data_IF_904333387710
#
_entry.id   IF_904333387710
#
_cell.length_a   1.000
_cell.length_b   1.000
_cell.length_c   1.000
_cell.angle_alpha   90.00
_cell.angle_beta   90.00
_cell.angle_gamma   90.00
#
_symmetry.space_group_name_H-M   'P 1'
#
loop_
_entity.id
_entity.type
_entity.pdbx_description
1 polymer ?
#
# COMPACT_ATOMS: atom_id res chain seq x y z
N UNK A 1 8.27 -19.32 14.28
CA UNK A 1 8.33 -18.05 13.44
C UNK A 1 7.31 -17.84 13.34
N UNK A 2 6.84 -18.11 12.37
CA UNK A 2 5.09 -18.06 11.71
C UNK A 2 4.94 -19.01 11.26
N UNK A 3 3.16 -19.43 11.42
CA UNK A 3 2.83 -20.54 10.75
C UNK A 3 1.33 -20.75 10.87
N UNK A 4 0.58 -20.40 9.30
CA UNK A 4 -0.33 -20.40 9.47
C UNK A 4 -1.29 -21.81 9.09
N UNK A 5 -2.23 -22.08 10.07
CA UNK A 5 -2.94 -23.62 9.46
C UNK A 5 -3.97 -23.63 8.43
N UNK A 6 -4.29 -22.80 8.12
CA UNK A 6 -5.37 -22.89 7.14
C UNK A 6 -4.92 -22.91 5.89
N UNK A 7 -5.12 -24.50 5.18
CA UNK A 7 -4.93 -24.74 4.01
C UNK A 7 -4.95 -24.02 2.73
N UNK A 8 -6.25 -22.41 2.96
CA UNK A 8 -6.71 -22.08 2.33
C UNK A 8 -6.11 -20.61 2.09
N UNK A 9 -5.13 -20.53 2.77
CA UNK A 9 -4.33 -19.39 3.01
C UNK A 9 -2.90 -19.59 2.60
N UNK A 10 -2.62 -18.35 1.72
CA UNK A 10 -1.10 -18.43 1.30
C UNK A 10 -0.38 -17.44 2.34
N UNK A 11 0.85 -17.66 2.41
CA UNK A 11 1.73 -16.49 3.37
C UNK A 11 2.70 -16.19 2.70
N UNK A 12 3.00 -15.13 2.91
CA UNK A 12 3.77 -13.81 2.35
C UNK A 12 4.92 -13.15 3.25
N UNK A 13 6.08 -12.91 3.32
CA UNK A 13 6.79 -11.55 3.88
C UNK A 13 7.16 -10.82 3.29
N UNK A 14 7.51 -10.10 3.27
CA UNK A 14 7.61 -8.20 2.37
C UNK A 14 8.87 -7.71 3.66
N UNK A 15 9.38 -6.89 3.00
CA UNK A 15 10.33 -5.47 3.85
C UNK A 15 8.78 -4.04 3.44
N UNK A 16 8.95 -3.37 4.70
CA UNK A 16 8.32 -1.95 4.33
C UNK A 16 9.11 -1.20 3.42
N UNK A 17 8.59 -0.28 2.76
CA UNK A 17 8.90 0.68 1.50
C UNK A 17 10.42 1.06 2.17
N UNK A 18 10.20 1.55 3.64
CA UNK A 18 11.09 2.26 4.51
C UNK A 18 12.22 1.48 4.84
N UNK A 19 11.90 0.05 4.94
CA UNK A 19 13.12 -0.64 5.64
C UNK A 19 12.97 -1.25 6.74
N UNK A 20 12.01 -0.25 7.69
CA UNK A 20 11.43 -0.89 9.29
C UNK A 20 11.27 -1.71 9.85
N UNK A 21 10.35 -2.12 9.15
CA UNK A 21 9.90 -3.84 9.26
C UNK A 21 9.28 -4.72 8.34
N UNK A 22 9.38 -5.58 8.93
CA UNK A 22 9.00 -7.00 8.35
C UNK A 22 7.31 -7.28 8.33
N UNK A 23 6.34 -7.51 7.07
CA UNK A 23 5.35 -7.33 7.54
C UNK A 23 4.78 -9.03 6.66
N UNK A 24 3.99 -10.08 7.32
CA UNK A 24 3.66 -11.04 7.27
C UNK A 24 2.12 -10.98 7.21
N UNK A 25 2.38 -11.22 5.43
CA UNK A 25 0.74 -11.67 4.75
C UNK A 25 0.10 -12.92 4.97
N UNK A 26 -1.10 -12.98 5.45
CA UNK A 26 -1.76 -14.32 5.41
C UNK A 26 -3.04 -14.07 4.55
N UNK A 27 -3.09 -14.74 3.12
CA UNK A 27 -4.20 -14.17 2.60
C UNK A 27 -4.82 -15.50 1.61
N UNK A 28 -6.81 -15.13 0.88
CA UNK A 28 -6.98 -15.81 0.16
C UNK A 28 -7.26 -15.17 -0.82
N UNK A 29 -8.20 -15.02 -1.34
CA UNK A 29 -8.80 -14.48 -2.89
C UNK A 29 -9.91 -13.15 -2.48
N UNK A 30 -10.25 -13.27 -0.98
CA UNK A 30 -10.96 -12.06 -0.73
C UNK A 30 -10.69 -11.59 0.83
N UNK A 31 -9.81 -12.33 1.40
CA UNK A 31 -9.85 -11.67 2.98
C UNK A 31 -8.11 -11.82 3.34
N UNK A 32 -7.35 -10.83 3.78
CA UNK A 32 -6.25 -10.87 4.54
C UNK A 32 -6.50 -10.59 5.73
N UNK A 33 -5.09 -10.92 6.65
CA UNK A 33 -4.22 -10.70 7.73
C UNK A 33 -2.91 -10.45 8.02
N UNK A 34 -2.89 -9.12 8.64
CA UNK A 34 -1.33 -8.96 8.87
C UNK A 34 -0.61 -9.01 9.78
N UNK A 35 0.65 -9.47 9.86
CA UNK A 35 2.02 -9.52 10.77
C UNK A 35 3.06 -8.94 11.20
N UNK A 36 3.09 -7.70 11.99
CA UNK A 36 4.28 -6.91 11.47
C UNK A 36 5.96 -7.09 12.69
N UNK A 37 6.93 -7.04 12.78
CA UNK A 37 7.95 -6.62 13.65
C UNK A 37 9.37 -5.88 12.84
N UNK A 38 9.68 -5.50 14.05
CA UNK A 38 10.83 -4.49 13.61
C UNK A 38 12.12 -5.18 13.34
N UNK A 39 12.98 -4.89 12.40
CA UNK A 39 13.99 -5.37 11.87
C UNK A 39 14.85 -5.65 12.87
N UNK A 40 14.92 -4.46 13.59
CA UNK A 40 15.82 -4.38 14.84
C UNK A 40 15.86 -5.55 15.80
N UNK A 41 14.65 -6.28 15.87
CA UNK A 41 14.16 -7.01 16.95
C UNK A 41 15.06 -8.91 16.49
N UNK A 42 16.20 -8.87 17.40
CA UNK A 42 16.96 -10.01 17.52
C UNK A 42 16.65 -11.20 17.45
N UNK A 43 15.35 -11.25 18.16
CA UNK A 43 13.97 -12.75 18.21
C UNK A 43 13.20 -11.98 17.69
N UNK A 44 12.53 -11.88 16.79
CA UNK A 44 11.70 -11.35 16.06
C UNK A 44 9.93 -12.17 17.16
N UNK A 45 9.03 -11.58 17.32
CA UNK A 45 7.97 -11.79 17.82
C UNK A 45 6.75 -11.36 16.86
N UNK A 46 6.12 -11.87 16.05
CA UNK A 46 5.29 -11.50 15.48
C UNK A 46 3.93 -10.73 16.12
N UNK A 47 3.40 -9.09 15.97
CA UNK A 47 2.73 -8.54 16.21
C UNK A 47 1.01 -9.06 15.25
N UNK A 48 0.30 -9.25 15.95
CA UNK A 48 -0.96 -9.37 15.03
C UNK A 48 -1.23 -7.77 14.70
N UNK A 49 -1.43 -7.17 13.59
CA UNK A 49 -2.03 -6.04 13.35
C UNK A 49 -3.91 -5.90 13.45
N UNK A 50 -3.88 -6.64 12.37
CA UNK A 50 -5.54 -6.96 12.37
C UNK A 50 -6.00 -8.30 12.28
N UNK A 51 -7.15 -8.79 13.41
CA UNK A 51 -8.14 -10.04 12.84
C UNK A 51 -8.17 -10.03 11.73
N UNK A 52 -8.23 -11.25 10.67
CA UNK A 52 -9.43 -11.43 9.32
C UNK A 52 -10.82 -11.39 9.75
N UNK A 53 -10.79 -10.49 9.22
CA UNK A 53 -12.42 -10.51 8.76
C UNK A 53 -12.96 -11.14 7.24
N UNK A 54 -13.72 -11.97 6.90
CA UNK A 54 -14.40 -12.51 6.17
C UNK A 54 -14.85 -11.49 4.65
N UNK A 55 -14.05 -11.28 3.79
CA UNK A 55 -14.25 -10.19 2.71
C UNK A 55 -13.60 -9.20 2.75
N UNK A 56 -12.79 -8.94 4.20
CA UNK A 56 -11.59 -7.81 4.26
C UNK A 56 -10.49 -8.19 3.70
N UNK A 57 -10.16 -7.28 2.47
CA UNK A 57 -8.75 -7.35 2.17
C UNK A 57 -7.81 -5.73 3.08
N UNK A 58 -6.90 -5.74 3.38
CA UNK A 58 -5.88 -5.00 4.01
C UNK A 58 -4.54 -4.77 3.64
N UNK A 59 -3.65 -4.43 3.29
CA UNK A 59 -2.19 -4.15 3.29
C UNK A 59 -1.48 -2.93 3.57
N UNK A 60 -0.94 -2.96 5.36
CA UNK A 60 -0.08 -2.19 5.33
C UNK A 60 1.42 -1.75 4.65
N UNK A 61 1.88 -0.77 4.41
CA UNK A 61 3.17 -0.22 4.52
C UNK A 61 3.49 0.85 5.26
N UNK A 62 4.91 1.49 5.22
CA UNK A 62 5.10 2.33 6.17
C UNK A 62 6.30 3.07 5.54
N UNK A 63 6.24 4.45 5.46
CA UNK A 63 7.11 5.21 5.20
C UNK A 63 6.86 6.83 5.99
N UNK A 64 8.09 7.31 6.49
CA UNK A 64 8.31 8.69 6.85
C UNK A 64 7.50 8.22 8.17
N UNK A 65 7.96 7.53 8.43
CA UNK A 65 7.11 7.82 10.24
C UNK A 65 5.40 7.58 10.25
N UNK A 66 4.83 7.23 9.10
CA UNK A 66 3.78 6.75 8.87
C UNK A 66 3.07 5.01 8.04
N UNK A 67 1.82 4.58 8.97
CA UNK A 67 1.77 3.37 8.29
C UNK A 67 0.76 3.70 7.44
N UNK A 68 0.71 3.39 6.14
CA UNK A 68 -0.66 3.36 5.14
C UNK A 68 -1.48 2.01 4.98
N UNK A 69 -2.89 2.37 5.24
CA UNK A 69 -3.29 0.64 4.97
C UNK A 69 -4.05 1.05 3.86
N UNK A 70 -3.75 0.29 2.74
CA UNK A 70 -5.11 -0.05 1.71
C UNK A 70 -5.62 -1.09 2.32
N UNK A 71 -7.14 -0.86 2.00
CA UNK A 71 -8.54 -1.54 2.71
C UNK A 71 -9.00 -1.51 1.66
N UNK A 72 -10.13 -2.35 1.41
CA UNK A 72 -11.60 -2.63 1.40
C UNK A 72 -12.55 -2.20 2.03
N UNK A 73 -11.98 -2.49 3.39
CA UNK A 73 -13.34 -2.08 4.52
C UNK A 73 -14.15 -0.48 4.83
N UNK A 74 -15.18 -0.55 4.68
CA UNK A 74 -16.02 -0.04 4.28
C UNK A 74 -15.81 0.96 3.05
N UNK A 75 -15.50 0.32 2.09
CA UNK A 75 -15.10 1.44 0.79
C UNK A 75 -15.15 -0.18 -0.55
N UNK A 76 -15.99 0.00 -1.53
CA UNK A 76 -16.18 -1.43 -2.20
C UNK A 76 -14.73 -1.39 -3.26
N UNK A 77 -14.15 -0.34 -3.39
CA UNK A 77 -12.95 0.37 -4.87
C UNK A 77 -12.15 0.35 -3.62
N UNK A 78 -12.10 -0.36 -2.06
CA UNK A 78 -10.91 0.49 -1.68
C UNK A 78 -10.87 2.21 -1.42
N UNK A 79 -9.69 2.34 -0.17
CA UNK A 79 -9.41 3.40 0.06
C UNK A 79 -7.86 3.41 0.88
N UNK A 80 -7.64 4.57 1.27
CA UNK A 80 -6.43 4.39 2.21
C UNK A 80 -6.34 5.26 3.00
N UNK A 81 -6.11 4.09 4.19
CA UNK A 81 -6.24 5.09 5.73
C UNK A 81 -4.31 5.20 6.11
N UNK A 82 -4.54 6.22 7.30
CA UNK A 82 -2.81 6.50 7.63
C UNK A 82 -3.21 6.32 9.31
N UNK A 83 -2.19 5.95 9.34
CA UNK A 83 -1.87 6.34 10.98
C UNK A 83 -0.37 6.20 11.71
N UNK A 84 0.26 6.78 12.58
CA UNK A 84 1.19 7.01 13.32
C UNK A 84 1.93 6.11 13.82
N UNK A 85 0.70 5.09 14.55
CA UNK A 85 1.24 3.69 15.66
C UNK A 85 0.48 2.45 15.06
N UNK A 86 0.90 1.50 15.00
CA UNK A 86 -0.21 0.00 14.73
C UNK A 86 -0.42 -0.52 16.17
N UNK A 87 0.54 -0.49 17.01
CA UNK A 87 -0.16 -1.06 18.34
C UNK A 87 -1.57 -0.67 18.48
N UNK A 88 -1.60 0.72 18.87
CA UNK A 88 -3.29 1.11 18.46
C UNK A 88 -3.47 2.46 17.45
N UNK A 89 -3.70 1.44 16.77
CA UNK A 89 -4.04 2.65 14.94
C UNK A 89 -5.40 3.51 15.47
N UNK A 90 -5.21 4.90 15.49
CA UNK A 90 -5.92 5.69 14.92
C UNK A 90 -5.95 5.83 13.61
N UNK A 91 -6.58 5.06 12.68
CA UNK A 91 -6.98 5.34 11.21
C UNK A 91 -7.48 6.39 10.74
N UNK A 92 -6.76 7.72 9.95
CA UNK A 92 -7.40 8.45 9.28
C UNK A 92 -7.99 7.71 8.05
N UNK A 93 -8.76 8.90 7.30
CA UNK A 93 -8.82 8.62 5.91
C UNK A 93 -7.79 9.32 5.51
N UNK A 94 -6.92 8.68 4.02
CA UNK A 94 -5.70 9.91 3.64
C UNK A 94 -6.39 9.92 2.10
N UNK A 95 -6.63 8.56 1.62
CA UNK A 95 -7.35 8.86 0.35
C UNK A 95 -9.18 8.13 0.45
N UNK A 96 -10.18 8.89 0.43
CA UNK A 96 -11.11 8.48 0.65
C UNK A 96 -11.62 7.54 -1.12
N UNK A 97 -12.47 7.08 -0.28
CA UNK A 97 -13.26 5.92 -1.28
C UNK A 97 -13.97 6.99 -2.38
N UNK A 98 -13.77 6.16 -3.49
CA UNK A 98 -14.25 6.99 -4.62
C UNK A 98 -15.38 5.85 -5.54
N UNK A 99 -16.99 6.27 -5.85
CA UNK A 99 -17.68 5.64 -6.68
C UNK A 99 -17.10 5.14 -7.87
N UNK A 100 -17.42 4.15 -8.15
CA UNK A 100 -16.67 3.46 -9.49
C UNK A 100 -15.23 3.64 -9.72
N UNK A 101 -14.79 4.02 -9.10
CA UNK A 101 -12.86 4.45 -9.31
C UNK A 101 -12.24 2.99 -7.90
N UNK A 102 -11.42 2.12 -8.91
CA UNK A 102 -10.74 1.72 -7.51
C UNK A 102 -9.56 2.10 -7.70
N UNK A 103 -9.19 2.03 -6.02
CA UNK A 103 -8.03 2.96 -5.62
C UNK A 103 -7.02 1.93 -5.53
N UNK A 104 -5.70 2.25 -6.03
CA UNK A 104 -4.60 1.45 -6.20
C UNK A 104 -3.81 1.43 -4.75
N UNK A 105 -3.21 1.07 -4.75
CA UNK A 105 -1.82 0.62 -3.81
C UNK A 105 -1.09 2.06 -3.80
N UNK A 106 -0.18 2.26 -2.97
CA UNK A 106 1.16 3.37 -2.48
C UNK A 106 2.44 2.80 -3.10
N UNK A 107 2.94 3.23 -4.00
CA UNK A 107 4.50 3.34 -4.40
C UNK A 107 5.57 4.67 -3.63
N UNK A 108 5.95 4.39 -2.71
CA UNK A 108 6.97 5.57 -1.94
C UNK A 108 8.26 6.07 -2.80
N UNK A 109 8.62 6.43 -2.87
CA UNK A 109 10.00 7.74 -3.19
C UNK A 109 9.95 8.61 -1.97
N UNK A 110 11.52 9.42 -2.09
CA UNK A 110 12.14 9.90 -1.07
C UNK A 110 11.16 10.69 -0.44
N UNK A 111 10.56 12.10 -1.63
CA UNK A 111 10.07 12.73 -1.34
C UNK A 111 8.47 12.82 -1.95
N UNK A 112 8.46 11.59 -2.63
CA UNK A 112 6.51 11.39 -3.37
C UNK A 112 5.41 10.39 -3.09
N UNK A 113 4.57 10.38 -3.04
CA UNK A 113 3.88 9.05 -3.19
C UNK A 113 2.85 8.94 -4.52
N UNK A 114 3.15 8.26 -4.95
CA UNK A 114 2.35 7.62 -6.38
C UNK A 114 1.50 6.47 -6.08
N UNK A 115 0.41 6.93 -6.64
CA UNK A 115 -0.69 5.77 -6.52
C UNK A 115 -1.67 5.86 -7.78
N UNK A 116 -2.19 4.54 -8.20
CA UNK A 116 -2.90 4.72 -9.22
C UNK A 116 -4.46 4.32 -9.03
N UNK A 117 -5.46 4.89 -9.96
CA UNK A 117 -6.27 5.10 -10.08
C UNK A 117 -7.16 4.40 -11.03
N UNK A 118 -7.97 3.74 -11.27
CA UNK A 118 -8.94 2.52 -12.46
C UNK A 118 -10.03 2.90 -12.13
N UNK A 119 -10.63 3.98 -13.55
CA UNK A 119 -12.11 4.10 -13.81
C UNK A 119 -12.40 3.78 -15.00
N UNK A 120 -13.31 3.15 -15.49
CA UNK A 120 -13.82 2.94 -16.59
C UNK A 120 -12.75 2.25 -17.59
N UNK A 121 -12.49 1.41 -16.85
CA UNK A 121 -11.04 0.61 -17.61
C UNK A 121 -9.77 1.08 -17.92
N UNK A 122 -9.45 3.01 -17.45
CA UNK A 122 -8.86 3.21 -17.40
C UNK A 122 -7.76 3.89 -16.41
N UNK A 123 -6.40 3.26 -16.52
CA UNK A 123 -5.81 3.71 -15.31
C UNK A 123 -5.16 5.41 -15.37
N UNK A 124 -5.08 5.82 -14.09
CA UNK A 124 -4.37 7.25 -14.10
C UNK A 124 -3.34 7.35 -13.07
N UNK A 125 -2.71 7.69 -13.03
CA UNK A 125 -1.39 7.83 -11.84
C UNK A 125 -1.54 9.42 -11.05
N UNK A 126 -1.15 9.19 -9.82
CA UNK A 126 -1.10 10.63 -8.71
C UNK A 126 -0.28 10.26 -8.26
N UNK A 127 0.26 11.68 -8.44
CA UNK A 127 1.70 12.07 -7.54
C UNK A 127 1.59 13.00 -6.38
N UNK A 128 1.87 12.69 -5.56
CA UNK A 128 1.39 13.70 -4.08
C UNK A 128 3.13 13.93 -3.36
N UNK A 129 3.23 15.11 -3.16
CA UNK A 129 4.69 15.51 -2.62
C UNK A 129 4.15 15.60 -1.16
N UNK A 130 5.32 14.77 -0.40
CA UNK A 130 5.06 14.25 1.22
C UNK A 130 5.35 15.44 1.99
N UNK A 131 5.66 16.62 1.60
CA UNK A 131 6.25 17.82 2.14
C UNK A 131 5.13 18.61 2.29
N UNK A 132 4.56 18.74 1.00
CA UNK A 132 3.66 19.99 0.88
C UNK A 132 2.35 19.68 0.49
N UNK A 133 1.88 18.62 0.60
CA UNK A 133 0.83 17.28 0.92
C UNK A 133 -0.27 18.13 -0.90
N UNK A 134 0.74 18.39 -1.44
CA UNK A 134 0.02 18.85 -2.53
C UNK A 134 0.28 17.89 -3.70
N UNK A 135 -1.31 17.09 -4.13
CA UNK A 135 -1.52 16.04 -5.27
C UNK A 135 -1.43 16.46 -6.50
N UNK A 136 -1.20 15.85 -7.15
CA UNK A 136 -1.42 16.09 -9.22
C UNK A 136 -1.49 14.79 -9.81
N UNK A 137 -2.75 14.83 -11.02
CA UNK A 137 -2.30 13.36 -12.27
C UNK A 137 -0.99 13.61 -12.79
N UNK A 138 -0.61 13.00 -13.27
CA UNK A 138 0.28 12.90 -14.03
C UNK A 138 -0.27 12.29 -15.43
N UNK A 139 -0.53 13.51 -16.41
CA UNK A 139 -1.11 13.87 -17.99
C UNK A 139 0.26 13.71 -18.69
N UNK A 140 0.07 12.62 -19.51
CA UNK A 140 1.01 12.35 -20.73
C UNK A 140 0.65 13.30 -21.25
N UNK A 141 1.16 14.19 -22.41
CA UNK A 141 1.08 15.30 -22.94
C UNK A 141 0.73 15.21 -24.38
N UNK A 142 0.80 14.16 -25.26
CA UNK A 142 0.40 13.46 -26.54
C UNK A 142 -0.08 12.19 -26.88
N UNK A 143 -0.67 11.69 -26.06
CA UNK A 143 -1.36 10.44 -25.79
C UNK A 143 -2.46 9.68 -24.88
N UNK A 144 -3.11 9.17 -25.75
CA UNK A 144 -4.05 8.23 -24.37
C UNK A 144 -3.48 7.18 -24.05
N UNK A 145 -3.12 7.44 -22.46
CA UNK A 145 -2.06 6.18 -21.81
C UNK A 145 -3.52 5.34 -21.37
N UNK A 146 -3.15 4.31 -22.06
CA UNK A 146 -4.11 3.39 -21.52
C UNK A 146 -3.97 2.93 -20.24
N UNK A 147 -2.49 1.99 -19.81
CA UNK A 147 -1.85 1.29 -19.05
C UNK A 147 -1.00 1.99 -18.28
N UNK A 148 -0.71 2.66 -17.43
CA UNK A 148 0.89 2.96 -16.84
C UNK A 148 0.80 1.51 -15.92
N UNK A 149 2.05 1.42 -15.84
CA UNK A 149 2.94 0.34 -14.90
C UNK A 149 3.82 1.45 -14.37
N UNK A 150 3.84 1.04 -13.04
CA UNK A 150 4.88 1.91 -11.87
C UNK A 150 5.49 1.05 -11.66
N UNK A 151 7.12 1.09 -12.21
CA UNK A 151 8.16 0.15 -11.52
C UNK A 151 9.19 0.72 -11.26
N UNK A 152 10.01 0.43 -10.13
CA UNK A 152 10.72 1.13 -9.37
C UNK A 152 11.86 0.57 -9.83
N UNK A 153 12.55 1.15 -10.48
CA UNK A 153 13.84 0.80 -11.24
C UNK A 153 15.33 0.32 -10.11
N UNK A 154 14.95 1.22 -8.81
CA UNK A 154 16.15 0.42 -7.77
C UNK A 154 15.20 0.84 -6.42
N UNK A 155 15.47 -0.50 -5.96
CA UNK A 155 14.82 -0.48 -4.24
C UNK A 155 15.77 0.87 -3.61
N UNK A 156 15.92 1.55 -3.68
CA UNK A 156 16.56 2.57 -2.43
C UNK A 156 15.53 3.92 -2.41
N UNK A 157 15.28 3.29 -0.86
CA UNK A 157 14.55 4.54 -0.32
C UNK A 157 15.05 6.16 -0.64
N UNK A 158 15.80 6.04 -1.21
CA UNK A 158 16.60 7.80 -1.46
C UNK A 158 15.87 7.97 -2.56
N UNK A 159 15.46 7.69 -3.50
CA UNK A 159 15.67 8.15 -5.09
C UNK A 159 13.90 8.70 -4.97
N UNK A 160 14.15 9.85 -6.08
CA UNK A 160 12.33 10.43 -7.04
C UNK A 160 12.96 9.76 -8.04
N UNK A 161 13.01 8.91 -8.10
CA UNK A 161 13.47 8.23 -9.69
C UNK A 161 12.55 7.35 -9.79
N UNK A 162 11.47 7.23 -10.89
CA UNK A 162 10.93 5.76 -11.20
C UNK A 162 10.79 5.96 -12.58
N UNK A 163 10.28 4.73 -12.89
CA UNK A 163 10.12 4.81 -14.31
C UNK A 163 9.16 3.90 -14.67
N UNK A 164 8.06 4.55 -15.40
CA UNK A 164 6.82 4.02 -15.74
C UNK A 164 7.08 3.61 -17.27
N UNK A 165 6.14 2.49 -17.06
CA UNK A 165 6.01 1.59 -18.67
C UNK A 165 4.27 1.82 -18.88
N UNK A 166 4.26 2.42 -20.32
CA UNK A 166 3.13 2.51 -20.45
C UNK A 166 2.68 1.44 -21.98
N UNK A 167 2.23 1.52 -22.46
CA UNK A 167 0.76 0.56 -23.55
C UNK A 167 0.14 1.12 -24.43
#
# INVERSE_FOLDING_TARGET
IFEEKSEAFTVGIGLSSDEKYYFITTSDHNTSEQYYFDISEEQPQPKLIKKREKGILYSINSWCGNFYNHTNENAEDFKIDISNNLEDPDWKVFIPPKNEVLIGGCTFLKDWILRSETSDALDKLFVRNINTNIEEELVFSDEKVYVPDVSLTQRNKNTNEVYLSYS
#
